data_IF_805230575688
#
_entry.id   IF_805230575688
#
_cell.length_a   1.000
_cell.length_b   1.000
_cell.length_c   1.000
_cell.angle_alpha   90.00
_cell.angle_beta   90.00
_cell.angle_gamma   90.00
#
_symmetry.space_group_name_H-M   'P 1'
#
loop_
_entity.id
_entity.type
_entity.pdbx_description
1 polymer ?
#
# COMPACT_ATOMS: atom_id res chain seq x y z
N UNK A 1 -1.07 15.07 11.57
CA UNK A 1 -1.80 15.08 10.79
C UNK A 1 -2.30 13.10 10.75
N UNK A 2 -2.74 12.29 10.66
CA UNK A 2 -4.03 11.52 11.03
C UNK A 2 -3.22 10.47 9.91
N UNK A 3 -2.91 9.71 9.86
CA UNK A 3 -1.96 8.29 9.15
C UNK A 3 -1.64 6.89 9.51
N UNK A 4 -2.35 6.10 8.54
CA UNK A 4 -1.92 4.18 8.83
C UNK A 4 -0.98 4.05 9.29
N UNK A 5 -0.55 3.54 9.97
CA UNK A 5 0.43 2.58 10.78
C UNK A 5 0.87 1.64 9.87
N UNK A 6 0.14 1.09 9.25
CA UNK A 6 0.18 -0.09 8.16
C UNK A 6 0.59 0.21 6.81
N UNK A 7 1.39 0.91 6.58
CA UNK A 7 2.26 2.08 5.44
C UNK A 7 3.76 1.63 5.69
N UNK A 8 4.10 2.70 4.26
CA UNK A 8 5.88 2.23 4.09
C UNK A 8 6.74 3.54 5.30
N UNK A 9 7.38 3.76 5.63
CA UNK A 9 7.77 4.68 6.33
C UNK A 9 7.64 5.97 5.54
N UNK A 10 7.89 6.05 4.19
CA UNK A 10 8.12 7.44 3.28
C UNK A 10 7.05 8.31 3.82
N UNK A 11 6.10 7.80 3.84
CA UNK A 11 3.96 8.06 4.03
C UNK A 11 4.78 9.17 5.23
N UNK A 12 5.42 8.66 6.51
CA UNK A 12 5.31 9.31 7.40
C UNK A 12 6.96 10.39 7.67
N UNK A 13 7.86 10.06 6.95
CA UNK A 13 8.55 10.61 6.60
C UNK A 13 8.34 11.81 6.25
N UNK A 14 7.54 12.30 5.20
CA UNK A 14 6.89 13.57 4.47
C UNK A 14 6.37 14.13 5.64
N UNK A 15 5.78 13.32 6.17
CA UNK A 15 4.70 14.48 7.35
C UNK A 15 5.64 15.48 7.88
N UNK A 16 6.79 14.78 8.40
CA UNK A 16 7.76 14.45 9.55
C UNK A 16 8.46 15.71 8.99
N UNK A 17 9.21 15.68 7.85
CA UNK A 17 9.94 16.70 7.04
C UNK A 17 9.10 18.22 6.70
N UNK A 18 7.48 17.85 6.77
CA UNK A 18 6.78 19.28 6.76
C UNK A 18 6.77 19.96 7.89
N UNK A 19 7.32 19.29 9.19
CA UNK A 19 6.91 19.54 10.12
C UNK A 19 5.68 19.12 10.77
N UNK A 20 4.85 18.43 10.23
CA UNK A 20 3.51 17.67 10.92
C UNK A 20 3.46 16.61 11.56
N UNK A 21 2.88 16.51 13.04
CA UNK A 21 2.99 15.25 13.81
C UNK A 21 2.41 14.21 13.29
N UNK A 22 2.83 13.12 13.39
CA UNK A 22 1.88 12.04 12.94
C UNK A 22 1.52 11.46 13.63
N UNK A 23 -0.87 11.35 13.74
CA UNK A 23 -1.29 10.35 14.92
C UNK A 23 -1.73 9.08 14.04
N UNK A 24 -1.03 7.93 14.41
CA UNK A 24 -1.56 6.61 13.91
C UNK A 24 -2.83 6.35 14.09
N UNK A 25 -3.79 6.23 12.85
CA UNK A 25 -4.56 5.41 13.07
C UNK A 25 -4.57 3.73 12.55
N UNK A 26 -5.31 3.02 13.06
CA UNK A 26 -5.09 1.56 12.84
C UNK A 26 -5.93 1.32 11.61
N UNK A 27 -5.99 0.36 10.86
CA UNK A 27 -6.74 0.02 9.63
C UNK A 27 -8.00 -1.25 9.62
N UNK A 28 -8.86 -1.26 8.37
CA UNK A 28 -9.87 -1.93 8.33
C UNK A 28 -8.82 -3.29 8.17
N UNK A 29 -9.41 -4.69 9.04
CA UNK A 29 -8.81 -6.04 8.93
C UNK A 29 -9.01 -6.18 7.00
N UNK A 30 -9.88 -6.16 6.74
CA UNK A 30 -10.13 -7.19 5.40
C UNK A 30 -9.84 -6.06 4.06
N UNK A 31 -9.83 -4.88 4.28
CA UNK A 31 -8.73 -3.83 3.36
C UNK A 31 -7.55 -3.58 2.90
N UNK A 32 -6.87 -3.72 4.42
CA UNK A 32 -6.08 -3.48 5.08
C UNK A 32 -5.53 -1.66 5.28
N UNK A 33 -6.16 -1.09 4.32
CA UNK A 33 -6.59 0.07 4.31
C UNK A 33 -7.07 1.03 5.54
N UNK A 34 -7.11 2.02 6.11
CA UNK A 34 -7.24 2.93 6.91
C UNK A 34 -8.54 3.23 7.14
N UNK A 35 -8.70 2.53 8.36
CA UNK A 35 -10.11 2.62 9.57
C UNK A 35 -10.74 4.03 9.69
N UNK A 36 -11.93 4.46 9.15
CA UNK A 36 -12.15 5.88 8.67
C UNK A 36 -12.98 6.03 10.21
N UNK A 37 -13.58 4.90 10.83
CA UNK A 37 -14.08 5.38 11.96
C UNK A 37 -13.16 5.46 12.59
N UNK A 38 -11.82 4.52 12.76
CA UNK A 38 -10.69 4.89 14.00
C UNK A 38 -10.22 6.33 13.53
N UNK A 39 -9.99 7.01 12.44
CA UNK A 39 -9.47 8.23 11.98
C UNK A 39 -10.38 8.80 12.82
N UNK A 40 -11.61 9.08 12.39
CA UNK A 40 -12.99 10.50 13.10
C UNK A 40 -12.24 10.19 14.03
N UNK A 41 -12.18 9.03 15.15
CA UNK A 41 -12.18 9.19 16.95
C UNK A 41 -10.63 10.10 17.16
N UNK A 42 -9.89 10.30 16.30
CA UNK A 42 -8.45 10.65 16.32
C UNK A 42 -8.58 12.38 15.85
N UNK A 43 -9.58 13.04 15.81
CA UNK A 43 -9.88 14.28 15.46
C UNK A 43 -9.33 15.07 16.04
N UNK A 44 -8.80 16.30 16.23
CA UNK A 44 -8.91 17.45 17.21
C UNK A 44 -9.06 18.76 16.49
N UNK A 45 -8.69 19.73 17.34
CA UNK A 45 -8.80 21.12 16.90
C UNK A 45 -7.37 21.48 16.34
N UNK A 46 -6.61 20.52 16.26
CA UNK A 46 -4.96 20.35 16.20
C UNK A 46 -4.92 19.65 14.69
N UNK A 47 -5.60 18.86 14.73
CA UNK A 47 -6.07 17.85 12.99
C UNK A 47 -5.74 19.15 11.99
N UNK A 48 -4.79 18.60 11.17
CA UNK A 48 -5.07 19.56 9.77
C UNK A 48 -5.34 18.86 8.33
N UNK A 49 -5.22 17.32 8.52
CA UNK A 49 -5.68 16.63 7.28
C UNK A 49 -5.61 14.78 7.56
N UNK A 50 -5.40 14.28 6.93
CA UNK A 50 -5.47 12.47 6.49
C UNK A 50 -5.07 12.38 5.86
N UNK A 51 -3.75 12.03 5.89
CA UNK A 51 -2.96 10.74 4.40
C UNK A 51 -3.31 9.11 4.77
N UNK A 52 -4.24 9.04 3.63
CA UNK A 52 -4.88 7.78 3.51
C UNK A 52 -3.51 6.72 2.62
N UNK A 53 -3.79 5.88 2.77
CA UNK A 53 -2.90 4.58 1.73
C UNK A 53 -4.01 3.73 1.10
N UNK A 54 -3.57 4.00 -0.33
CA UNK A 54 -4.10 2.90 -1.18
C UNK A 54 -3.23 1.54 -1.30
N UNK A 55 -3.96 0.91 -0.04
CA UNK A 55 -2.44 -0.61 0.18
C UNK A 55 -2.74 -1.65 -0.74
N UNK A 56 -1.22 -2.09 -1.50
CA UNK A 56 -1.23 -2.89 -2.65
C UNK A 56 -1.57 -2.16 -3.49
N UNK A 57 -2.51 -1.49 -3.66
CA UNK A 57 -2.92 -0.73 -4.87
C UNK A 57 -4.83 -1.22 -4.87
N UNK A 58 -5.46 -1.57 -4.03
CA UNK A 58 -6.28 -1.59 -3.42
C UNK A 58 -7.01 0.54 -3.09
N UNK A 59 -7.95 0.92 -3.79
CA UNK A 59 -8.67 1.90 -3.50
C UNK A 59 -8.90 1.55 -1.56
N UNK A 60 -8.35 3.47 -1.04
CA UNK A 60 -8.69 3.15 0.65
C UNK A 60 -10.18 3.49 0.21
N UNK A 61 -11.20 3.89 1.77
CA UNK A 61 -12.24 3.72 1.51
C UNK A 61 -12.81 5.03 1.48
N UNK A 62 -12.47 5.62 -0.30
CA UNK A 62 -12.40 7.16 -0.72
C UNK A 62 -13.60 8.00 -0.10
N UNK A 63 -15.33 7.56 -0.63
CA UNK A 63 -15.92 8.36 -0.08
C UNK A 63 -16.32 8.66 1.35
N UNK A 64 -16.06 7.76 1.88
CA UNK A 64 -16.20 8.04 3.46
C UNK A 64 -15.00 8.80 3.95
N UNK A 65 -14.04 8.82 3.44
CA UNK A 65 -12.20 9.62 3.87
C UNK A 65 -12.86 10.97 3.65
N UNK A 66 -13.08 11.11 2.69
CA UNK A 66 -13.53 12.63 1.84
C UNK A 66 -14.76 13.17 2.43
N UNK A 67 -15.66 12.25 2.33
CA UNK A 67 -16.72 13.12 3.99
C UNK A 67 -16.19 13.55 4.52
N UNK A 68 -14.95 12.81 5.82
CA UNK A 68 -14.97 12.72 6.83
C UNK A 68 -14.11 14.53 6.70
N UNK A 69 -13.23 14.37 5.83
CA UNK A 69 -11.90 15.53 5.37
C UNK A 69 -13.09 16.52 5.44
N UNK A 70 -14.11 16.31 5.08
CA UNK A 70 -15.18 17.75 4.13
C UNK A 70 -15.66 17.88 5.61
N UNK A 71 -16.72 17.46 6.69
CA UNK A 71 -17.08 17.02 7.70
C UNK A 71 -16.80 18.52 8.72
N UNK A 72 -14.88 18.11 9.00
CA UNK A 72 -13.71 18.70 9.99
C UNK A 72 -12.84 19.69 9.11
N UNK A 73 -13.37 20.17 8.05
CA UNK A 73 -12.66 21.02 7.07
C UNK A 73 -10.87 20.60 7.34
N UNK A 74 -10.87 19.48 7.16
CA UNK A 74 -9.23 18.65 6.79
C UNK A 74 -9.23 18.91 5.63
N UNK A 75 -7.38 18.55 4.73
CA UNK A 75 -6.85 18.11 3.84
C UNK A 75 -6.86 16.66 3.71
N UNK A 76 -7.00 15.75 2.97
CA UNK A 76 -6.86 14.41 2.55
C UNK A 76 -6.08 14.52 1.26
N UNK A 77 -4.76 13.73 1.52
CA UNK A 77 -3.75 13.38 0.13
C UNK A 77 -3.83 12.21 0.42
N UNK A 78 -3.84 10.98 -1.00
CA UNK A 78 -3.91 9.67 -0.91
C UNK A 78 -1.92 9.52 -0.83
N UNK A 79 -1.45 8.70 -0.18
CA UNK A 79 -0.62 7.71 -1.02
C UNK A 79 -1.36 6.79 -1.71
N UNK A 80 -0.73 7.35 -2.92
CA UNK A 80 -1.25 6.24 -4.03
C UNK A 80 0.25 5.41 -4.68
N UNK A 81 1.25 5.71 -3.83
CA UNK A 81 2.53 4.63 -4.36
C UNK A 81 2.03 3.08 -4.62
N UNK A 82 1.41 2.82 -4.52
CA UNK A 82 1.01 1.44 -5.10
C UNK A 82 -0.48 1.58 -5.81
N UNK A 83 -1.40 2.90 -6.44
CA UNK A 83 -2.51 3.17 -6.58
C UNK A 83 -2.43 2.67 -8.48
N UNK A 84 -1.27 3.30 -8.96
CA UNK A 84 -1.46 3.07 -10.47
C UNK A 84 -2.49 1.83 -10.84
N UNK A 85 -3.20 1.68 -11.84
CA UNK A 85 -4.11 0.81 -12.52
C UNK A 85 -5.35 0.90 -11.29
N UNK A 86 -5.16 1.03 -9.94
CA UNK A 86 -6.50 1.00 -9.12
C UNK A 86 -7.50 2.00 -10.19
N UNK A 87 -8.74 1.66 -9.38
CA UNK A 87 -9.83 2.22 -9.95
C UNK A 87 -10.98 2.58 -8.41
N UNK A 88 -11.98 3.45 -8.60
CA UNK A 88 -12.56 3.82 -7.76
C UNK A 88 -14.05 3.79 -8.64
N UNK A 89 -14.95 3.18 -8.62
CA UNK A 89 -15.95 3.37 -9.55
C UNK A 89 -15.42 3.47 -11.17
N UNK A 90 -15.47 4.25 -11.94
CA UNK A 90 -15.22 4.61 -12.97
C UNK A 90 -14.33 5.80 -13.10
N UNK A 91 -13.52 5.98 -11.73
CA UNK A 91 -12.55 7.10 -12.06
C UNK A 91 -11.11 6.12 -11.76
N UNK A 92 -9.89 6.84 -12.00
CA UNK A 92 -8.65 6.66 -11.60
C UNK A 92 -8.64 7.16 -10.18
N UNK A 93 -7.85 6.42 -9.64
CA UNK A 93 -6.79 6.87 -8.14
C UNK A 93 -6.78 8.22 -8.13
N UNK A 94 -5.98 9.25 -9.03
CA UNK A 94 -5.51 10.23 -9.04
C UNK A 94 -6.86 11.30 -8.62
N UNK A 95 -7.81 11.20 -9.19
CA UNK A 95 -9.29 11.80 -9.07
C UNK A 95 -9.55 12.43 -7.55
N UNK A 96 -8.91 11.82 -6.83
CA UNK A 96 -9.62 12.24 -5.27
C UNK A 96 -8.97 12.74 -4.63
N UNK A 97 -9.03 12.74 -2.96
CA UNK A 97 -8.68 13.59 -2.35
C UNK A 97 -7.81 14.94 -2.27
N UNK A 98 -7.47 15.79 -2.14
CA UNK A 98 -7.08 17.41 -2.29
C UNK A 98 -5.62 16.95 -3.22
N UNK A 99 -4.87 15.92 -3.34
CA UNK A 99 -3.97 15.16 -3.94
C UNK A 99 -3.56 13.87 -3.78
N UNK A 100 -3.17 13.19 -4.37
CA UNK A 100 -2.79 12.20 -4.94
C UNK A 100 -1.57 11.49 -5.01
N UNK A 101 -0.48 10.88 -4.41
CA UNK A 101 0.87 10.70 -5.11
C UNK A 101 1.32 9.56 -5.40
N UNK A 102 1.97 9.10 -6.78
CA UNK A 102 2.27 7.82 -7.16
C UNK A 102 3.72 7.94 -7.01
N UNK A 103 3.94 6.49 -6.98
CA UNK A 103 5.64 6.70 -7.45
C UNK A 103 5.96 5.82 -8.35
N UNK A 104 6.99 5.84 -9.34
CA UNK A 104 7.21 5.51 -10.09
C UNK A 104 8.59 4.81 -10.06
N UNK A 105 9.27 4.76 -9.10
CA UNK A 105 10.25 3.81 -9.12
C UNK A 105 10.33 1.94 -9.21
N UNK A 106 11.45 2.23 -10.03
CA UNK A 106 12.10 0.15 -10.36
C UNK A 106 10.81 -0.90 -10.21
N UNK A 107 10.43 -0.73 -8.75
CA UNK A 107 9.61 -1.81 -8.44
C UNK A 107 8.16 -1.61 -8.40
N UNK A 108 7.51 -0.78 -9.57
CA UNK A 108 6.20 0.50 -9.42
C UNK A 108 6.08 -0.61 -10.30
N UNK A 109 4.40 -0.89 -11.14
CA UNK A 109 3.75 -1.16 -12.03
C UNK A 109 4.48 -0.51 -13.10
N UNK A 110 4.10 0.82 -13.34
CA UNK A 110 4.74 1.91 -14.43
C UNK A 110 6.11 2.24 -13.71
N UNK A 111 7.26 2.28 -13.95
CA UNK A 111 8.27 2.96 -13.87
C UNK A 111 9.32 3.90 -14.28
N UNK A 112 9.33 4.63 -13.87
CA UNK A 112 10.48 5.93 -15.05
C UNK A 112 12.38 5.48 -14.50
N UNK A 113 12.26 4.19 -13.50
CA UNK A 113 13.38 4.28 -13.10
C UNK A 113 13.37 4.95 -11.63
N UNK A 114 13.67 6.05 -11.46
CA UNK A 114 12.92 6.36 -10.13
C UNK A 114 12.05 8.05 -10.31
N UNK A 115 11.53 8.12 -9.74
CA UNK A 115 10.08 9.11 -10.20
C UNK A 115 8.90 9.10 -9.24
N UNK A 116 8.04 10.37 -9.54
CA UNK A 116 6.67 10.27 -8.90
C UNK A 116 5.87 11.01 -10.41
N UNK A 117 4.43 11.09 -9.44
CA UNK A 117 3.42 12.07 -9.92
C UNK A 117 2.81 12.53 -8.89
N UNK A 118 2.40 13.42 -9.19
CA UNK A 118 1.14 13.78 -8.32
C UNK A 118 0.05 14.60 -9.00
N UNK A 119 -1.18 14.39 -8.52
CA UNK A 119 -2.29 14.82 -9.13
C UNK A 119 -2.47 15.73 -7.88
N UNK A 120 -3.70 16.69 -8.31
CA UNK A 120 -4.31 17.71 -7.59
C UNK A 120 -6.11 17.96 -7.77
N UNK A 121 -6.29 18.36 -7.09
CA UNK A 121 -7.82 18.58 -6.89
C UNK A 121 -8.01 20.05 -7.41
N UNK A 122 -7.43 21.21 -7.10
CA UNK A 122 -7.38 22.03 -7.30
C UNK A 122 -6.06 22.49 -8.54
N UNK A 123 -6.11 23.34 -9.74
CA UNK A 123 -5.27 23.40 -10.67
C UNK A 123 -4.24 24.50 -10.02
N UNK A 124 -5.04 25.62 -9.23
CA UNK A 124 -4.27 26.31 -8.22
C UNK A 124 -2.71 25.64 -7.46
N UNK A 125 -3.06 24.78 -6.59
CA UNK A 125 -2.18 23.73 -6.48
C UNK A 125 -1.50 23.28 -7.08
N UNK A 126 -1.57 22.69 -8.32
CA UNK A 126 -0.82 22.03 -9.36
C UNK A 126 -0.07 23.12 -9.99
N UNK A 127 -0.18 24.30 -10.28
CA UNK A 127 0.42 25.08 -10.71
C UNK A 127 1.31 25.09 -9.86
N UNK A 128 1.23 25.67 -8.28
CA UNK A 128 2.15 26.08 -7.13
C UNK A 128 3.09 24.84 -7.09
N UNK A 129 2.82 23.51 -6.95
CA UNK A 129 3.37 22.44 -7.21
C UNK A 129 4.76 22.90 -8.23
N UNK A 130 4.11 22.92 -9.41
CA UNK A 130 5.36 22.85 -10.57
C UNK A 130 6.54 23.91 -10.38
N UNK A 131 6.39 25.25 -9.53
CA UNK A 131 7.27 25.85 -8.92
C UNK A 131 8.46 25.40 -7.95
N UNK A 132 7.37 24.86 -7.30
CA UNK A 132 8.21 24.24 -5.73
C UNK A 132 9.17 22.68 -6.28
N UNK A 133 8.47 21.93 -7.38
CA UNK A 133 9.68 21.33 -7.92
C UNK A 133 10.59 21.72 -8.61
N UNK A 134 10.68 22.94 -9.43
CA UNK A 134 11.71 23.87 -9.87
C UNK A 134 12.31 24.66 -8.71
N UNK A 135 12.84 24.83 -7.75
CA UNK A 135 13.24 25.37 -6.81
C UNK A 135 12.56 26.95 -6.47
N UNK A 136 11.25 26.58 -6.67
CA UNK A 136 10.16 27.59 -6.78
C UNK A 136 10.87 28.81 -7.23
N UNK A 137 11.19 28.55 -8.55
CA UNK A 137 11.03 30.00 -9.39
C UNK A 137 9.92 30.14 -10.21
N UNK A 138 9.83 30.69 -11.13
CA UNK A 138 9.10 31.28 -12.14
C UNK A 138 9.71 31.64 -13.21
N UNK A 139 9.61 31.74 -14.31
CA UNK A 139 9.88 32.16 -15.50
C UNK A 139 11.02 33.74 -15.60
N UNK A 140 10.99 34.44 -14.78
CA UNK A 140 12.31 35.21 -14.38
C UNK A 140 13.44 34.76 -13.44
N UNK A 141 13.35 33.39 -13.02
CA UNK A 141 14.29 32.88 -12.20
C UNK A 141 14.42 33.74 -10.66
N UNK A 142 13.21 34.67 -9.85
CA UNK A 142 12.89 35.07 -9.24
C UNK A 142 12.95 33.92 -8.23
N UNK A 143 13.45 33.35 -6.87
CA UNK A 143 12.24 32.30 -6.23
C UNK A 143 11.60 32.79 -5.66
N UNK A 144 10.26 32.64 -5.77
CA UNK A 144 9.27 32.99 -4.68
C UNK A 144 8.88 31.82 -3.84
N UNK A 145 8.97 31.14 -3.70
CA UNK A 145 8.52 30.05 -3.20
C UNK A 145 9.86 28.84 -2.70
N UNK A 146 10.27 28.45 -1.51
CA UNK A 146 10.86 27.47 -0.74
C UNK A 146 10.67 25.90 -1.58
N UNK A 147 11.39 26.00 -2.37
CA UNK A 147 11.39 24.91 -3.25
C UNK A 147 12.43 23.86 -3.71
N UNK A 148 12.36 22.83 -4.18
CA UNK A 148 13.60 21.67 -4.11
C UNK A 148 13.92 21.55 -5.99
N UNK A 149 14.84 20.71 -6.33
CA UNK A 149 15.52 20.20 -7.29
C UNK A 149 14.43 18.93 -7.53
N UNK A 150 13.07 18.77 -8.01
CA UNK A 150 12.48 17.55 -7.69
C UNK A 150 11.91 17.74 -9.13
N UNK A 151 12.69 17.82 -10.10
CA UNK A 151 12.26 17.87 -11.76
C UNK A 151 12.66 16.68 -12.41
N UNK A 152 11.79 15.76 -12.48
CA UNK A 152 11.96 13.95 -13.46
C UNK A 152 12.80 14.68 -14.55
N UNK A 153 14.46 13.50 -14.88
CA UNK A 153 14.54 13.84 -15.98
C UNK A 153 14.52 13.53 -17.44
N UNK A 154 14.43 14.15 -17.87
CA UNK A 154 14.14 13.65 -19.46
C UNK A 154 14.17 12.42 -19.94
N UNK A 155 15.25 11.73 -19.88
CA UNK A 155 15.31 10.27 -19.94
C UNK A 155 14.26 9.40 -19.26
N UNK A 156 14.41 9.73 -17.47
CA UNK A 156 13.32 9.23 -16.92
C UNK A 156 11.79 9.34 -17.29
N UNK A 157 11.41 10.03 -18.01
CA UNK A 157 9.90 10.83 -18.10
C UNK A 157 10.14 9.79 -19.29
N UNK A 158 10.67 9.58 -20.14
CA UNK A 158 10.44 8.83 -21.56
C UNK A 158 10.45 7.31 -20.96
N UNK A 159 10.95 7.01 -20.40
CA UNK A 159 11.32 5.66 -19.57
C UNK A 159 9.39 5.35 -19.18
N UNK A 160 9.25 6.38 -18.31
CA UNK A 160 7.67 6.19 -17.10
C UNK A 160 6.23 6.65 -18.43
N UNK A 161 6.53 7.27 -19.69
CA UNK A 161 5.48 7.05 -20.93
C UNK A 161 5.53 5.93 -21.49
N UNK A 162 6.90 5.34 -21.86
CA UNK A 162 6.74 4.07 -22.63
C UNK A 162 5.72 3.10 -21.67
N UNK A 163 6.00 3.20 -20.27
CA UNK A 163 5.78 2.01 -19.27
C UNK A 163 4.29 2.50 -19.22
N UNK A 164 3.80 3.85 -19.00
CA UNK A 164 2.40 3.96 -18.96
C UNK A 164 1.48 3.08 -20.08
N UNK A 165 1.92 2.97 -21.20
CA UNK A 165 1.43 2.65 -22.74
C UNK A 165 1.09 1.12 -22.52
N UNK A 166 2.12 0.52 -21.59
CA UNK A 166 1.91 -0.92 -21.39
C UNK A 166 0.91 -0.89 -20.15
N UNK A 167 0.65 -0.21 -19.52
CA UNK A 167 -0.17 -0.11 -18.05
C UNK A 167 -1.63 -1.40 -18.53
N UNK A 168 -2.29 -0.93 -19.29
CA UNK A 168 -3.81 -2.00 -19.00
C UNK A 168 -3.70 -3.19 -19.57
N UNK A 169 -2.54 -3.70 -20.74
CA UNK A 169 -2.22 -5.33 -20.62
C UNK A 169 -1.17 -5.52 -19.78
N UNK A 170 -0.48 -4.87 -18.78
CA UNK A 170 0.39 -5.41 -17.48
C UNK A 170 -0.95 -6.41 -16.67
N UNK A 171 -1.97 -5.19 -16.34
CA UNK A 171 -2.97 -5.09 -15.30
C UNK A 171 -4.07 -6.26 -15.69
N UNK A 172 -4.50 -6.32 -16.80
CA UNK A 172 -4.62 -7.28 -17.15
C UNK A 172 -4.54 -8.82 -16.57
N UNK A 173 -3.02 -8.95 -17.33
CA UNK A 173 -2.51 -10.08 -17.21
C UNK A 173 -2.05 -10.38 -15.70
N UNK A 174 -1.85 -9.35 -14.63
CA UNK A 174 -2.09 -9.31 -13.42
C UNK A 174 -3.29 -9.80 -12.60
N UNK A 175 -4.05 -9.35 -13.22
CA UNK A 175 -5.70 -10.00 -12.69
C UNK A 175 -5.54 -11.86 -13.02
N UNK A 176 -5.15 -11.88 -14.64
CA UNK A 176 -5.33 -13.24 -14.73
C UNK A 176 -4.25 -14.30 -13.64
N UNK A 177 -3.09 -13.85 -13.43
CA UNK A 177 -2.34 -14.09 -12.30
C UNK A 177 -2.90 -14.13 -11.10
N UNK A 178 -3.64 -13.49 -10.37
CA UNK A 178 -4.00 -13.65 -9.05
C UNK A 178 -5.29 -14.40 -9.40
N UNK A 179 -5.91 -14.69 -9.97
CA UNK A 179 -6.94 -15.55 -10.59
C UNK A 179 -6.25 -17.01 -10.08
N UNK A 180 -5.64 -16.82 -10.66
CA UNK A 180 -4.72 -18.28 -11.36
C UNK A 180 -4.33 -18.99 -9.18
N UNK A 181 -3.94 -17.57 -8.95
CA UNK A 181 -3.25 -18.05 -7.33
C UNK A 181 -4.66 -18.34 -6.13
N UNK A 182 -5.72 -17.59 -6.49
CA UNK A 182 -7.21 -17.83 -6.06
C UNK A 182 -7.55 -19.23 -6.22
N UNK A 183 -7.84 -19.75 -7.74
CA UNK A 183 -7.63 -20.63 -7.62
C UNK A 183 -7.00 -22.08 -7.30
N UNK A 184 -5.83 -21.98 -7.02
CA UNK A 184 -4.71 -23.00 -6.73
C UNK A 184 -4.53 -23.67 -5.41
N UNK A 185 -5.15 -21.94 -4.80
CA UNK A 185 -5.13 -22.26 -3.10
C UNK A 185 -6.46 -22.11 -2.98
N UNK A 186 -7.44 -22.55 -3.53
CA UNK A 186 -8.82 -22.52 -2.97
C UNK A 186 -9.43 -23.66 -1.98
N UNK A 187 -8.71 -24.41 -1.53
CA UNK A 187 -8.69 -24.92 -1.12
C UNK A 187 -7.76 -25.39 0.58
N UNK A 188 -7.28 -24.33 0.86
CA UNK A 188 -6.61 -23.82 1.85
C UNK A 188 -7.52 -22.70 2.35
N UNK A 189 -7.90 -23.20 3.41
CA UNK A 189 -9.13 -22.36 4.54
C UNK A 189 -8.41 -21.46 5.67
N UNK A 190 -7.13 -21.64 5.65
CA UNK A 190 -6.50 -21.00 6.41
C UNK A 190 -6.22 -19.30 5.84
N UNK A 191 -6.23 -19.54 4.55
CA UNK A 191 -5.93 -18.69 3.68
C UNK A 191 -6.79 -17.48 3.64
N UNK A 192 -6.49 -16.08 3.62
CA UNK A 192 -7.49 -14.86 3.54
C UNK A 192 -6.89 -14.09 2.00
N UNK A 193 -7.51 -13.82 1.48
CA UNK A 193 -7.52 -12.61 0.65
C UNK A 193 -7.23 -11.13 0.78
N UNK A 194 -7.21 -10.07 0.61
CA UNK A 194 -7.21 -8.29 0.71
C UNK A 194 -8.64 -8.58 0.40
N UNK A 195 -9.83 -7.62 1.03
CA UNK A 195 -11.50 -7.95 0.11
C UNK A 195 -11.52 -7.07 -0.69
N UNK A 196 -11.82 -6.92 -1.72
CA UNK A 196 -11.54 -6.01 -2.83
C UNK A 196 -13.42 -5.55 -3.05
N UNK A 197 -13.72 -4.22 -2.68
CA UNK A 197 -14.73 -3.91 -2.96
C UNK A 197 -15.60 -3.71 -4.53
N UNK A 198 -17.08 -4.25 -4.47
CA UNK A 198 -17.23 -4.41 -5.60
C UNK A 198 -17.52 -3.05 -7.04
N UNK A 199 -17.35 -1.64 -6.17
CA UNK A 199 -16.96 -0.52 -6.61
C UNK A 199 -15.89 -0.60 -7.28
N UNK A 200 -14.87 -1.42 -6.66
CA UNK A 200 -13.18 -1.18 -6.57
C UNK A 200 -12.89 -1.70 -7.96
N UNK A 201 -11.37 -1.27 -8.28
CA UNK A 201 -10.69 -2.70 -9.09
C UNK A 201 -9.24 -2.32 -8.50
N UNK A 202 -8.61 -3.40 -8.22
CA UNK A 202 -7.85 -3.27 -7.50
C UNK A 202 -6.29 -2.84 -8.98
N UNK A 203 -5.13 -2.23 -7.92
CA UNK A 203 -4.31 -2.35 -8.95
C UNK A 203 -3.41 -3.23 -9.38
N UNK A 204 -3.23 -4.41 -7.93
CA UNK A 204 -2.56 -5.43 -7.62
C UNK A 204 -0.75 -5.15 -7.92
N UNK A 205 -0.48 -4.24 -7.31
CA UNK A 205 1.10 -3.56 -6.75
C UNK A 205 1.84 -5.10 -6.32
N UNK A 206 1.23 -5.50 -5.20
CA UNK A 206 1.93 -6.57 -4.43
C UNK A 206 0.38 -7.47 -4.39
N UNK A 207 0.65 -8.93 -4.05
CA UNK A 207 -0.59 -9.70 -3.85
C UNK A 207 -0.01 -10.38 -2.72
N UNK A 208 -0.86 -9.60 -1.43
CA UNK A 208 -0.95 -10.37 -0.14
C UNK A 208 -1.74 -11.62 0.19
N UNK A 209 -1.50 -12.40 0.88
CA UNK A 209 -1.83 -13.73 1.60
C UNK A 209 -2.12 -13.04 2.45
N UNK A 210 -2.71 -13.60 3.77
CA UNK A 210 -3.18 -13.48 5.17
C UNK A 210 -3.78 -14.73 5.54
N UNK A 211 -2.30 -15.23 6.44
CA UNK A 211 -2.89 -16.33 7.30
C UNK A 211 -3.26 -16.68 8.51
N UNK A 212 -3.91 -17.29 8.81
CA UNK A 212 -4.94 -17.55 9.82
C UNK A 212 -4.04 -17.60 11.25
N UNK A 213 -2.35 -18.38 11.19
CA UNK A 213 -1.53 -18.22 12.15
C UNK A 213 -0.24 -17.21 11.75
N UNK A 214 0.12 -16.82 12.10
CA UNK A 214 1.71 -16.13 12.63
C UNK A 214 2.83 -17.46 12.05
N UNK A 215 2.22 -18.66 12.62
CA UNK A 215 3.68 -19.77 12.81
C UNK A 215 2.95 -20.62 11.15
N UNK A 216 1.93 -20.57 10.35
CA UNK A 216 1.92 -20.82 9.16
C UNK A 216 2.20 -20.07 8.34
N UNK A 217 2.29 -18.69 8.71
CA UNK A 217 2.89 -17.32 7.43
C UNK A 217 4.39 -17.73 8.01
N UNK A 218 5.12 -18.07 8.97
CA UNK A 218 6.60 -18.39 8.87
C UNK A 218 6.89 -19.59 8.14
N UNK A 219 6.22 -21.01 8.19
CA UNK A 219 6.29 -21.83 7.48
C UNK A 219 6.23 -21.76 6.25
N UNK A 220 5.10 -20.62 5.57
CA UNK A 220 5.14 -20.65 4.04
C UNK A 220 6.43 -19.96 3.64
N UNK A 221 6.83 -18.96 4.42
CA UNK A 221 7.92 -17.91 3.99
C UNK A 221 8.99 -18.98 3.77
N UNK A 222 9.59 -19.15 5.07
CA UNK A 222 10.74 -20.82 4.99
C UNK A 222 10.53 -21.18 4.03
N UNK A 223 9.62 -22.18 3.49
CA UNK A 223 9.38 -23.01 2.54
C UNK A 223 9.54 -22.50 1.07
N UNK A 224 9.14 -21.16 1.01
CA UNK A 224 9.46 -20.02 -0.38
C UNK A 224 10.38 -20.05 -0.44
N UNK A 225 11.20 -19.56 0.39
CA UNK A 225 12.81 -18.81 0.94
C UNK A 225 13.88 -19.98 0.26
N UNK A 226 13.64 -21.53 0.83
CA UNK A 226 14.72 -22.78 0.83
C UNK A 226 14.59 -22.94 -0.73
N UNK A 227 13.32 -22.94 -1.55
CA UNK A 227 13.41 -22.69 -2.93
C UNK A 227 13.38 -21.69 -3.78
N UNK A 228 14.60 -20.11 -3.19
CA UNK A 228 15.19 -19.17 -4.22
C UNK A 228 13.52 -18.10 -4.21
N UNK A 229 12.44 -18.47 -3.56
CA UNK A 229 11.59 -17.60 -4.18
C UNK A 229 11.62 -16.76 -2.88
N UNK A 230 11.95 -15.29 -3.41
CA UNK A 230 11.77 -14.21 -2.86
C UNK A 230 10.17 -14.01 -2.05
N UNK A 231 10.32 -13.03 -1.30
CA UNK A 231 8.82 -13.27 -0.58
C UNK A 231 8.84 -11.21 -0.07
N UNK A 232 7.65 -10.76 0.70
CA UNK A 232 7.96 -9.80 1.16
C UNK A 232 7.16 -9.74 2.53
N UNK A 233 7.33 -9.35 3.57
CA UNK A 233 6.79 -8.87 4.46
C UNK A 233 6.25 -7.66 5.16
N UNK A 234 5.60 -6.83 3.71
CA UNK A 234 4.90 -5.82 3.75
C UNK A 234 3.71 -5.40 5.09
N UNK A 235 3.58 -4.11 6.17
CA UNK A 235 4.70 -3.52 6.18
C UNK A 235 5.19 -3.90 7.43
N UNK A 236 6.33 -3.45 7.89
CA UNK A 236 6.60 -3.20 9.34
C UNK A 236 5.82 -2.10 10.17
N UNK A 237 5.12 -2.46 11.03
CA UNK A 237 4.36 -0.91 11.66
C UNK A 237 5.24 -0.29 11.94
N UNK A 238 4.80 1.37 11.40
CA UNK A 238 5.52 2.18 11.51
C UNK A 238 6.04 2.83 12.98
N UNK A 239 4.70 2.17 13.82
CA UNK A 239 4.49 3.12 15.21
C UNK A 239 5.68 2.13 15.94
N UNK A 240 5.96 1.77 15.46
CA UNK A 240 6.98 0.38 16.20
C UNK A 240 8.76 0.38 15.64
N UNK A 241 8.34 1.28 14.45
CA UNK A 241 9.92 1.80 14.12
C UNK A 241 10.84 3.10 15.12
N UNK A 242 11.89 2.55 15.52
CA UNK A 242 12.98 3.29 16.70
C UNK A 242 11.77 5.16 16.59
N UNK A 243 12.32 5.89 15.50
CA UNK A 243 11.99 7.60 14.84
C UNK A 243 10.89 7.88 15.30
N UNK A 244 9.76 6.74 14.97
CA UNK A 244 8.56 7.21 15.25
C UNK A 244 7.57 6.60 16.88
N UNK A 245 8.32 5.89 17.43
CA UNK A 245 7.69 5.47 18.57
C UNK A 245 6.90 6.55 19.75
N UNK A 246 7.90 7.79 19.87
CA UNK A 246 7.76 8.68 20.30
C UNK A 246 6.39 9.33 19.92
N UNK A 247 5.36 8.97 18.84
CA UNK A 247 3.99 8.97 18.79
C UNK A 247 3.35 8.02 18.72
N UNK A 248 3.92 6.44 18.97
CA UNK A 248 2.75 5.70 19.61
C UNK A 248 2.12 5.54 20.77
N UNK A 249 0.81 6.67 20.81
CA UNK A 249 0.35 6.98 21.79
C UNK A 249 -0.83 5.79 22.39
N UNK A 250 -0.67 4.48 21.62
CA UNK A 250 -1.96 4.00 21.90
C UNK A 250 -1.69 2.55 20.98
N UNK A 251 -2.19 1.57 21.35
CA UNK A 251 -2.35 0.01 20.71
C UNK A 251 -2.66 0.35 19.38
N UNK A 252 -2.52 -0.52 18.43
CA UNK A 252 -2.95 -0.75 16.57
C UNK A 252 -3.09 -1.86 16.55
N UNK A 253 -4.18 -2.83 16.86
CA UNK A 253 -4.06 -4.32 17.49
C UNK A 253 -4.10 -4.85 16.05
N UNK A 254 -5.03 -4.37 14.95
CA UNK A 254 -5.19 -4.72 13.43
C UNK A 254 -4.21 -4.37 12.71
N UNK A 255 -3.16 -3.68 12.60
CA UNK A 255 -1.68 -3.12 12.41
C UNK A 255 -0.99 -4.24 12.29
N UNK A 256 -0.48 -4.71 14.07
CA UNK A 256 -0.01 -5.56 14.42
C UNK A 256 -0.03 -6.89 14.21
N UNK A 257 -1.88 -7.74 14.33
CA UNK A 257 -2.48 -8.73 13.56
C UNK A 257 -1.72 -8.84 12.58
N UNK A 258 -2.28 -7.78 11.44
CA UNK A 258 -1.48 -7.82 9.98
C UNK A 258 -0.06 -7.98 9.62
N UNK A 259 1.07 -7.65 10.55
CA UNK A 259 2.06 -7.56 9.81
C UNK A 259 2.55 -8.62 10.91
N UNK A 260 2.41 -9.69 11.57
CA UNK A 260 2.35 -10.82 11.93
C UNK A 260 1.93 -11.88 11.10
N UNK A 261 0.98 -12.10 10.52
CA UNK A 261 0.46 -12.79 9.55
C UNK A 261 0.47 -12.64 8.08
N UNK A 262 0.39 -11.57 7.46
CA UNK A 262 0.76 -11.25 5.98
C UNK A 262 2.03 -11.51 5.46
N UNK A 263 1.76 -11.83 3.79
CA UNK A 263 3.03 -12.73 3.33
C UNK A 263 2.70 -11.92 1.97
N UNK A 264 3.56 -11.07 1.40
CA UNK A 264 3.24 -10.49 -0.44
C UNK A 264 4.36 -11.79 -1.04
N UNK A 265 3.28 -12.55 -2.07
CA UNK A 265 4.08 -13.55 -2.83
C UNK A 265 3.75 -12.91 -3.90
N UNK A 266 4.85 -13.86 -4.78
CA UNK A 266 5.47 -13.12 -6.04
C UNK A 266 4.16 -13.11 -7.32
N UNK A 267 4.48 -11.90 -7.83
CA UNK A 267 3.72 -11.15 -8.74
C UNK A 267 4.26 -9.89 -9.65
N UNK A 268 4.37 -10.28 -11.02
CA UNK A 268 5.39 -9.59 -11.66
C UNK A 268 4.52 -9.37 -13.20
N UNK A 269 5.16 -9.14 -13.89
CA UNK A 269 4.64 -9.04 -15.49
C UNK A 269 4.77 -10.10 -16.29
N UNK A 270 5.79 -10.72 -15.79
CA UNK A 270 6.85 -11.75 -16.95
C UNK A 270 6.19 -13.13 -15.82
N UNK A 271 5.20 -13.38 -14.84
CA UNK A 271 5.70 -14.30 -13.80
C UNK A 271 5.18 -15.98 -14.66
N UNK A 272 5.71 -16.81 -15.09
CA UNK A 272 5.34 -17.90 -15.54
C UNK A 272 4.13 -18.86 -14.67
N UNK A 273 3.32 -18.85 -15.36
CA UNK A 273 2.13 -20.24 -15.00
C UNK A 273 2.53 -21.16 -14.04
N UNK A 274 3.36 -21.93 -14.23
CA UNK A 274 4.52 -22.96 -13.64
C UNK A 274 4.75 -22.67 -12.30
N UNK A 275 5.47 -21.23 -12.67
CA UNK A 275 5.94 -20.71 -11.10
C UNK A 275 4.59 -20.56 -10.23
N UNK A 276 3.57 -19.75 -10.85
CA UNK A 276 2.79 -19.40 -9.78
C UNK A 276 1.76 -20.39 -9.10
N UNK A 277 2.12 -21.94 -10.07
CA UNK A 277 1.57 -23.25 -8.95
C UNK A 277 2.25 -23.87 -8.56
N UNK A 278 3.83 -23.90 -8.53
CA UNK A 278 4.88 -24.01 -7.83
C UNK A 278 4.93 -23.18 -6.39
N UNK A 279 4.68 -22.06 -6.59
CA UNK A 279 4.17 -21.21 -5.26
C UNK A 279 3.73 -21.69 -4.18
N UNK A 280 2.04 -22.11 -4.87
CA UNK A 280 1.14 -22.30 -4.39
C UNK A 280 0.81 -23.69 -4.03
N UNK A 281 1.59 -24.71 -4.21
CA UNK A 281 1.97 -26.38 -3.51
C UNK A 281 2.87 -26.08 -2.38
N UNK A 282 3.82 -24.84 -2.48
CA UNK A 282 4.87 -24.61 -1.19
C UNK A 282 3.85 -24.28 -0.44
N UNK A 283 3.22 -22.94 -0.60
CA UNK A 283 1.99 -22.76 0.60
C UNK A 283 0.94 -23.55 0.96
N UNK A 284 0.51 -24.81 0.22
CA UNK A 284 -0.38 -25.57 0.54
C UNK A 284 0.06 -26.52 1.50
N UNK A 285 1.22 -26.65 0.51
CA UNK A 285 2.37 -27.64 1.96
C UNK A 285 2.94 -27.34 3.62
N UNK A 286 3.32 -26.51 3.21
CA UNK A 286 3.24 -25.80 4.68
C UNK A 286 2.08 -25.81 5.53
N UNK A 287 1.36 -24.80 4.73
CA UNK A 287 0.12 -25.15 5.90
C UNK A 287 -0.24 -26.19 6.45
N UNK A 288 -0.38 -27.14 5.43
CA UNK A 288 -0.80 -28.52 6.25
C UNK A 288 -0.07 -29.01 7.40
N UNK A 289 1.25 -28.67 7.43
CA UNK A 289 2.10 -29.17 7.92
C UNK A 289 2.31 -28.32 9.50
N UNK A 290 1.70 -27.28 9.63
CA UNK A 290 2.05 -25.94 10.40
C UNK A 290 0.76 -26.60 10.91
N UNK A 291 -0.44 -26.89 10.71
CA UNK A 291 -2.27 -27.45 11.41
C UNK A 291 -1.58 -28.69 11.80
N UNK A 292 -1.10 -29.76 11.16
CA UNK A 292 -0.37 -31.19 12.23
C UNK A 292 0.28 -30.83 13.61
N UNK A 293 1.32 -29.89 13.11
CA UNK A 293 1.76 -29.62 14.16
C UNK A 293 1.37 -29.37 15.77
N UNK A 294 0.15 -28.15 15.52
CA UNK A 294 0.00 -27.35 15.98
C UNK A 294 -1.31 -28.51 16.86
N UNK A 295 -1.83 -29.00 16.13
CA UNK A 295 -2.80 -30.06 16.71
C UNK A 295 -2.15 -31.39 17.24
N UNK A 296 -1.08 -31.44 17.15
CA UNK A 296 -0.19 -32.57 18.01
C UNK A 296 0.25 -31.61 19.58
N UNK A 297 0.77 -30.61 19.23
CA UNK A 297 1.30 -29.82 20.51
C UNK A 297 0.21 -29.28 21.35
N UNK A 298 -1.05 -29.09 20.87
CA UNK A 298 -2.54 -29.30 21.76
C UNK A 298 -2.70 -30.52 22.43
N UNK A 299 -2.88 -31.29 21.35
CA UNK A 299 -2.96 -33.04 22.26
C UNK A 299 -1.76 -32.97 23.47
N UNK A 300 -0.41 -32.91 23.65
CA UNK A 300 0.88 -33.01 24.68
C UNK A 300 0.45 -32.05 25.83
N UNK A 301 -0.68 -31.07 25.75
CA UNK A 301 -1.01 -29.84 26.87
C UNK A 301 -2.14 -30.17 27.09
N UNK A 302 -2.84 -31.16 26.76
CA UNK A 302 -4.08 -31.60 27.59
C UNK A 302 -3.76 -32.95 27.93
N UNK A 303 -2.72 -33.71 28.09
CA UNK A 303 -2.76 -35.22 28.51
C UNK A 303 -0.99 -34.78 29.75
#
# INVERSE_FOLDING_TARGET
MIVPSFTFCSTVNALMWNGLEPVFADVDPRTYCIDVEDARGLITPRTVGIAAVHTFGLPADIEPLETLAREHDLKLVFDAAHGLGGRYRDSALGAFGDASVFSLSGTKIVTSGEGGLVTFRDPADAERFTFLRAYGFKADYNCRYIGLNGKLSELNAALGWLSLDLLEPVLAHRHTQVQRYRQALSDCLDLTWQAVPSDCIHGYKDLAVLFREPGQRAAAEAALSAEGVMTKRYFFPVHRMDVYQKFARRALPVTDWLHERLLCIPLYSDLPDARIDAVAQLIRASSNRASAQQEAAGILRCA
#
